data_IF_301223360860
#
_entry.id   IF_301223360860
#
_cell.length_a   1.000
_cell.length_b   1.000
_cell.length_c   1.000
_cell.angle_alpha   90.00
_cell.angle_beta   90.00
_cell.angle_gamma   90.00
#
_symmetry.space_group_name_H-M   'P 1'
#
loop_
_entity.id
_entity.type
_entity.pdbx_description
1 polymer ?
#
# COMPACT_ATOMS: atom_id res chain seq x y z
N UNK A 1 -37.11 -51.86 38.57
CA UNK A 1 -36.08 -52.74 38.56
C UNK A 1 -35.57 -52.66 37.41
N UNK A 2 -34.28 -52.60 36.64
CA UNK A 2 -33.26 -52.08 37.13
C UNK A 2 -33.16 -51.31 35.45
N UNK A 3 -32.35 -50.38 35.34
CA UNK A 3 -31.87 -49.25 33.90
C UNK A 3 -31.23 -48.16 34.07
N UNK A 4 -29.71 -48.78 35.02
CA UNK A 4 -28.42 -47.98 33.81
C UNK A 4 -28.44 -46.65 33.72
N UNK A 5 -27.76 -46.11 34.49
CA UNK A 5 -27.16 -44.83 34.35
C UNK A 5 -25.58 -45.70 33.81
N UNK A 6 -25.18 -45.30 32.42
CA UNK A 6 -24.02 -45.46 32.12
C UNK A 6 -23.20 -44.12 32.49
N UNK A 7 -22.36 -44.00 33.36
CA UNK A 7 -21.24 -42.79 33.70
C UNK A 7 -19.85 -43.42 32.36
N UNK A 8 -20.27 -42.71 31.53
CA UNK A 8 -18.99 -42.80 30.67
C UNK A 8 -17.82 -41.98 30.93
N UNK A 9 -16.73 -42.06 31.95
CA UNK A 9 -15.45 -41.23 31.95
C UNK A 9 -15.29 -41.20 30.62
N UNK A 10 -15.36 -39.89 29.94
CA UNK A 10 -14.21 -39.35 28.86
C UNK A 10 -12.89 -38.54 29.53
N UNK A 11 -12.24 -39.68 29.48
CA UNK A 11 -10.88 -39.30 29.75
C UNK A 11 -10.56 -37.47 29.61
N UNK A 12 -10.13 -36.47 30.19
CA UNK A 12 -9.47 -35.19 29.73
C UNK A 12 -8.52 -35.95 29.48
N UNK A 13 -8.16 -35.75 28.72
CA UNK A 13 -5.95 -35.79 28.19
C UNK A 13 -5.88 -34.09 28.50
N UNK A 14 -5.44 -33.93 29.74
CA UNK A 14 -4.66 -32.84 29.61
C UNK A 14 -3.81 -32.68 29.05
N UNK A 15 -3.75 -32.00 27.96
CA UNK A 15 -2.11 -31.66 27.16
C UNK A 15 -1.56 -30.85 28.36
N UNK A 16 -0.64 -31.05 28.84
CA UNK A 16 0.56 -30.25 29.36
C UNK A 16 1.24 -30.00 28.34
N UNK A 17 0.86 -28.42 27.92
CA UNK A 17 1.82 -27.55 27.25
C UNK A 17 2.82 -27.92 27.42
N UNK A 18 4.09 -28.42 26.58
CA UNK A 18 5.56 -28.01 26.69
C UNK A 18 5.07 -27.05 26.01
N UNK A 19 5.74 -26.28 26.67
CA UNK A 19 6.30 -24.30 26.13
C UNK A 19 7.41 -24.83 25.70
N UNK A 20 7.83 -25.62 24.49
CA UNK A 20 8.98 -25.34 23.31
C UNK A 20 9.65 -23.81 23.79
N UNK A 21 10.94 -23.72 24.59
CA UNK A 21 11.45 -22.30 24.12
C UNK A 21 11.32 -21.89 22.78
N UNK A 22 10.41 -20.73 22.45
CA UNK A 22 10.43 -20.47 20.85
C UNK A 22 11.65 -19.02 21.01
N UNK A 23 12.86 -19.56 20.54
CA UNK A 23 14.18 -18.72 20.66
C UNK A 23 13.55 -18.16 19.16
N UNK A 24 12.79 -16.96 19.10
CA UNK A 24 12.17 -16.23 17.86
C UNK A 24 13.51 -15.77 17.65
N UNK A 25 14.24 -15.80 16.53
CA UNK A 25 15.50 -15.05 15.96
C UNK A 25 15.19 -13.87 16.26
N UNK A 26 16.23 -13.42 16.75
CA UNK A 26 16.46 -11.75 17.46
C UNK A 26 15.80 -11.09 15.78
N UNK A 27 15.17 -10.15 16.10
CA UNK A 27 14.43 -9.35 15.77
C UNK A 27 15.70 -8.26 14.96
N UNK A 28 15.63 -8.11 13.54
CA UNK A 28 16.68 -7.07 12.52
C UNK A 28 16.08 -5.85 12.82
N UNK A 29 16.40 -5.13 13.92
CA UNK A 29 16.52 -3.69 14.11
C UNK A 29 16.88 -2.89 12.58
N UNK A 30 16.12 -1.94 11.89
CA UNK A 30 16.60 -1.31 11.01
C UNK A 30 16.43 0.43 12.45
N UNK A 31 17.46 1.21 11.53
CA UNK A 31 17.64 2.59 11.99
C UNK A 31 17.14 2.96 11.16
N UNK A 32 16.04 4.32 10.86
CA UNK A 32 15.52 5.39 10.21
C UNK A 32 15.26 6.78 10.92
N UNK A 33 15.23 7.89 10.32
CA UNK A 33 15.07 9.22 10.93
C UNK A 33 13.32 8.74 10.53
N UNK A 34 12.96 8.33 9.81
CA UNK A 34 11.40 8.43 9.79
C UNK A 34 10.55 6.43 8.88
N UNK A 35 9.71 6.88 9.91
CA UNK A 35 8.93 5.32 8.86
C UNK A 35 7.52 5.93 8.97
N UNK A 36 7.07 5.25 7.51
CA UNK A 36 5.87 5.63 7.35
C UNK A 36 5.09 4.40 7.06
N UNK A 37 4.19 3.58 7.40
CA UNK A 37 3.25 2.78 7.17
C UNK A 37 1.99 3.23 6.88
N UNK A 38 1.74 2.09 5.79
CA UNK A 38 1.22 2.20 4.63
C UNK A 38 1.63 3.05 3.35
N UNK A 39 1.42 2.42 2.55
CA UNK A 39 1.87 3.14 1.08
C UNK A 39 0.71 3.43 0.33
N UNK A 40 0.01 3.92 0.84
CA UNK A 40 -0.82 4.79 0.49
C UNK A 40 -0.11 6.20 -0.58
N UNK A 41 -1.38 7.08 -1.76
CA UNK A 41 -0.74 8.09 -2.28
C UNK A 41 0.00 9.49 -1.09
N UNK A 42 -0.76 9.38 0.28
CA UNK A 42 -0.79 9.70 1.38
C UNK A 42 0.73 9.72 2.18
N UNK A 43 1.29 8.45 1.85
CA UNK A 43 2.26 7.80 3.08
C UNK A 43 3.43 7.64 1.80
N UNK A 44 3.31 7.56 0.79
CA UNK A 44 4.69 7.71 -0.35
C UNK A 44 4.58 9.30 -0.65
N UNK A 45 3.61 10.26 -0.71
CA UNK A 45 3.77 11.90 -0.38
C UNK A 45 4.29 11.85 0.84
N UNK A 46 4.27 11.45 2.18
CA UNK A 46 5.16 11.87 3.04
C UNK A 46 6.71 11.63 3.13
N UNK A 47 6.46 10.10 2.46
CA UNK A 47 7.91 9.10 2.84
C UNK A 47 9.17 10.06 1.42
N UNK A 48 8.43 10.15 -0.03
CA UNK A 48 9.34 11.44 -0.68
C UNK A 48 9.36 12.91 0.09
N UNK A 49 8.58 13.48 0.91
CA UNK A 49 9.01 14.90 1.16
C UNK A 49 10.22 14.35 2.24
N UNK A 50 9.86 13.86 3.22
CA UNK A 50 11.05 12.73 4.37
C UNK A 50 12.42 12.72 3.79
N UNK A 51 12.64 12.52 2.69
CA UNK A 51 13.40 11.68 1.76
C UNK A 51 14.25 12.89 1.19
N UNK A 52 13.11 14.06 0.48
CA UNK A 52 13.87 15.25 -0.21
C UNK A 52 14.67 16.47 0.65
N UNK A 53 14.08 16.01 2.52
CA UNK A 53 14.60 17.18 3.73
C UNK A 53 15.93 16.19 3.96
N UNK A 54 16.55 14.81 3.37
CA UNK A 54 17.53 14.05 3.47
C UNK A 54 17.79 13.25 4.63
N UNK A 55 16.66 12.74 5.13
CA UNK A 55 16.02 11.49 5.93
C UNK A 55 16.49 10.45 5.30
N UNK A 56 16.61 9.15 6.06
CA UNK A 56 16.30 8.08 5.88
C UNK A 56 14.70 7.84 6.15
N UNK A 57 14.11 7.27 4.99
CA UNK A 57 13.28 6.96 5.00
C UNK A 57 12.65 5.16 4.79
N UNK A 58 11.93 4.79 5.62
CA UNK A 58 11.01 3.94 5.83
C UNK A 58 9.97 3.05 5.60
N UNK A 59 9.59 3.23 4.39
CA UNK A 59 7.90 3.05 4.00
C UNK A 59 7.32 1.49 4.03
N UNK A 60 6.59 1.06 4.63
CA UNK A 60 6.02 -0.26 5.04
C UNK A 60 4.45 -0.43 4.28
N UNK A 61 4.36 -1.33 3.53
CA UNK A 61 3.37 -1.20 2.99
C UNK A 61 2.53 -3.20 3.22
N UNK A 62 1.96 -3.63 4.01
CA UNK A 62 1.71 -4.83 4.39
C UNK A 62 1.01 -5.73 3.40
N UNK A 63 0.44 -5.18 2.20
CA UNK A 63 0.07 -5.87 1.08
C UNK A 63 1.13 -6.03 -0.12
N UNK A 64 1.00 -6.44 -1.22
CA UNK A 64 1.77 -6.95 -2.29
C UNK A 64 1.50 -5.60 -2.97
N UNK A 65 0.67 -4.92 -2.60
CA UNK A 65 0.87 -3.38 -4.18
C UNK A 65 0.62 -2.17 -3.30
N UNK A 66 1.71 -1.65 -3.59
CA UNK A 66 1.53 0.12 -3.61
C UNK A 66 0.79 1.27 -3.59
N UNK A 67 0.31 2.23 -3.62
CA UNK A 67 -0.30 3.37 -4.02
C UNK A 67 -2.17 3.10 -3.75
N UNK A 68 -2.42 2.34 -2.61
CA UNK A 68 -3.44 2.31 -2.48
C UNK A 68 -5.30 2.05 -3.39
N UNK A 69 -5.73 3.32 -3.23
CA UNK A 69 -7.20 2.97 -4.11
C UNK A 69 -6.61 3.51 -5.57
N UNK A 70 -6.10 4.33 -5.87
CA UNK A 70 -5.12 4.81 -6.97
C UNK A 70 -4.40 3.75 -7.69
N UNK A 71 -3.97 2.63 -7.18
CA UNK A 71 -3.84 1.87 -8.20
C UNK A 71 -4.65 0.59 -8.25
N UNK A 72 -5.41 0.69 -7.45
CA UNK A 72 -6.52 -0.69 -7.37
C UNK A 72 -7.80 0.08 -8.38
N UNK A 73 -7.91 0.59 -8.72
CA UNK A 73 -9.25 1.03 -10.03
C UNK A 73 -9.99 2.55 -9.49
N UNK A 74 -9.29 3.06 -8.45
CA UNK A 74 -9.95 4.45 -7.88
C UNK A 74 -9.36 6.05 -8.60
N UNK A 75 -8.88 6.31 -9.16
CA UNK A 75 -8.08 7.25 -10.01
C UNK A 75 -8.72 8.95 -10.39
N UNK A 76 -10.13 9.31 -10.05
CA UNK A 76 -11.07 10.01 -10.12
C UNK A 76 -10.66 10.76 -9.07
N UNK A 77 -9.63 11.63 -8.76
CA UNK A 77 -9.85 12.53 -7.66
C UNK A 77 -10.78 13.83 -7.98
N UNK A 78 -11.03 14.30 -6.85
CA UNK A 78 -11.89 15.31 -6.59
C UNK A 78 -11.03 16.71 -6.47
N UNK A 79 -11.26 17.87 -7.39
CA UNK A 79 -10.53 19.17 -7.25
C UNK A 79 -11.19 19.87 -8.13
N UNK A 80 -11.20 21.41 -7.61
CA UNK A 80 -11.60 22.16 -7.86
C UNK A 80 -11.27 22.73 -9.31
N UNK A 81 -9.76 23.04 -9.54
CA UNK A 81 -9.02 23.50 -10.65
C UNK A 81 -7.77 23.08 -10.55
N UNK A 82 -7.24 23.05 -11.78
CA UNK A 82 -5.95 22.55 -12.07
C UNK A 82 -5.00 23.17 -11.38
N UNK A 83 -4.92 24.17 -11.14
CA UNK A 83 -4.15 25.09 -10.30
C UNK A 83 -3.91 25.05 -8.74
N UNK A 84 -4.98 24.42 -8.31
CA UNK A 84 -5.41 23.68 -6.69
C UNK A 84 -4.19 22.51 -6.75
N UNK A 85 -3.67 21.94 -7.77
CA UNK A 85 -2.90 20.96 -8.06
C UNK A 85 -1.38 21.18 -7.56
N UNK A 86 -1.14 20.61 -6.53
CA UNK A 86 0.39 21.15 -6.22
C UNK A 86 1.44 19.70 -5.26
N UNK A 87 2.56 19.87 -5.27
CA UNK A 87 3.33 18.89 -4.50
C UNK A 87 3.45 17.25 -5.02
N UNK A 88 3.13 16.66 -4.72
CA UNK A 88 3.21 15.34 -4.49
C UNK A 88 2.51 14.96 -6.08
N UNK A 89 1.23 15.51 -5.39
CA UNK A 89 -0.06 14.94 -6.43
C UNK A 89 -0.02 15.42 -8.11
N UNK A 90 0.98 16.42 -7.98
CA UNK A 90 0.70 17.61 -9.14
C UNK A 90 2.30 16.80 -9.85
N UNK A 91 3.50 16.18 -9.05
CA UNK A 91 4.03 15.74 -9.59
C UNK A 91 3.60 13.79 -10.22
N UNK A 92 2.89 13.66 -9.64
CA UNK A 92 2.24 12.50 -10.02
C UNK A 92 1.52 12.67 -11.34
N UNK A 93 0.86 13.59 -11.46
CA UNK A 93 0.01 13.10 -12.57
C UNK A 93 0.38 13.59 -13.89
N UNK A 94 1.13 14.80 -13.76
CA UNK A 94 2.83 15.73 -14.82
C UNK A 94 2.98 13.72 -15.37
N UNK A 95 3.81 12.83 -14.52
CA UNK A 95 4.34 11.80 -14.85
C UNK A 95 3.14 10.62 -15.53
N UNK A 96 2.23 10.31 -14.97
CA UNK A 96 0.95 10.19 -15.73
C UNK A 96 0.52 10.47 -17.04
N UNK A 97 0.53 11.95 -16.94
CA UNK A 97 0.64 12.27 -18.30
C UNK A 97 1.56 12.13 -19.81
N UNK A 98 2.89 11.87 -18.93
CA UNK A 98 4.32 11.95 -19.66
C UNK A 98 4.23 10.07 -20.09
N UNK A 99 3.80 9.31 -19.41
CA UNK A 99 3.59 7.97 -19.79
C UNK A 99 2.72 7.71 -21.00
N UNK A 100 1.38 8.55 -21.20
CA UNK A 100 0.96 8.17 -21.74
C UNK A 100 1.05 8.64 -23.50
N UNK A 101 1.78 9.85 -23.39
CA UNK A 101 2.38 10.99 -24.11
C UNK A 101 3.39 9.82 -24.74
N UNK A 102 4.67 9.45 -24.20
CA UNK A 102 5.17 8.72 -24.18
C UNK A 102 4.94 7.22 -25.29
N UNK A 103 4.38 6.52 -24.70
CA UNK A 103 3.26 5.49 -25.08
C UNK A 103 2.74 5.36 -26.26
N UNK A 104 1.81 6.71 -26.55
CA UNK A 104 0.69 6.29 -27.64
C UNK A 104 0.71 7.88 -28.23
N UNK A 105 1.56 8.64 -28.34
CA UNK A 105 1.85 10.10 -28.61
C UNK A 105 1.21 10.78 -28.05
N UNK A 106 1.64 12.29 -28.45
CA UNK A 106 1.43 13.20 -27.20
C UNK A 106 -0.07 13.47 -27.69
N UNK A 107 -0.72 13.73 -29.52
CA UNK A 107 -1.71 13.64 -29.65
C UNK A 107 -2.81 12.62 -29.18
N UNK A 108 -2.30 11.50 -28.80
CA UNK A 108 -3.36 10.59 -28.45
C UNK A 108 -4.88 10.59 -27.43
N UNK A 109 -5.63 9.92 -28.01
CA UNK A 109 -6.95 10.27 -27.37
C UNK A 109 -6.27 9.23 -25.63
N UNK A 110 -5.48 8.92 -25.62
CA UNK A 110 -5.24 8.04 -23.98
C UNK A 110 -4.49 9.47 -23.60
N UNK A 111 -3.89 10.04 -24.17
CA UNK A 111 -3.63 11.65 -23.12
C UNK A 111 -4.42 12.50 -22.90
N UNK A 112 -5.36 12.57 -24.15
CA UNK A 112 -6.80 13.13 -23.55
C UNK A 112 -7.26 12.99 -22.81
N UNK A 113 -8.04 11.45 -23.19
CA UNK A 113 -8.82 10.84 -21.89
C UNK A 113 -7.80 10.25 -20.22
N UNK A 114 -6.53 10.60 -20.70
CA UNK A 114 -6.12 10.70 -19.01
C UNK A 114 -6.38 12.22 -18.09
N UNK A 115 -6.82 12.95 -18.73
CA UNK A 115 -7.47 14.57 -18.34
C UNK A 115 -6.21 15.01 -17.61
N UNK A 116 -5.25 15.30 -18.10
CA UNK A 116 -3.45 16.23 -18.02
C UNK A 116 -3.30 14.99 -16.92
N UNK A 117 -3.30 13.95 -17.07
CA UNK A 117 -2.52 12.09 -15.89
C UNK A 117 -3.16 12.30 -14.71
N UNK A 118 -4.41 13.28 -14.34
CA UNK A 118 -5.07 12.87 -13.22
C UNK A 118 -5.75 12.01 -12.58
N UNK A 119 -6.39 11.03 -14.17
CA UNK A 119 -6.51 9.76 -14.79
C UNK A 119 -5.37 9.12 -15.12
N UNK A 120 -5.51 7.82 -14.63
CA UNK A 120 -4.55 6.79 -15.35
C UNK A 120 -5.25 5.14 -14.87
N UNK A 121 -5.00 4.29 -15.93
CA UNK A 121 -5.68 2.70 -15.16
C UNK A 121 -4.49 2.50 -14.18
N UNK A 122 -5.02 1.25 -13.20
CA UNK A 122 -4.30 1.24 -12.10
C UNK A 122 -3.07 0.34 -12.35
N UNK A 123 -2.31 0.21 -13.61
CA UNK A 123 -1.42 -0.56 -14.13
C UNK A 123 -0.29 0.69 -14.02
N UNK A 124 -0.83 1.79 -14.78
CA UNK A 124 -0.04 3.22 -15.09
C UNK A 124 0.26 3.82 -13.63
N UNK A 125 -0.93 3.79 -13.05
CA UNK A 125 -0.70 4.57 -11.77
C UNK A 125 0.22 4.05 -10.68
N UNK A 126 0.45 2.86 -10.54
CA UNK A 126 1.53 1.58 -9.97
C UNK A 126 2.90 2.00 -10.44
N UNK A 127 2.64 1.87 -11.82
CA UNK A 127 3.85 1.91 -12.26
C UNK A 127 4.77 3.37 -12.36
N UNK A 128 4.16 4.69 -12.08
CA UNK A 128 4.43 6.25 -11.96
C UNK A 128 4.64 5.74 -10.32
N UNK A 129 4.35 5.19 -9.46
CA UNK A 129 4.55 4.90 -8.13
C UNK A 129 6.28 4.39 -7.78
N UNK A 130 6.06 3.57 -8.70
CA UNK A 130 8.01 2.43 -8.70
C UNK A 130 8.63 3.61 -9.07
#
# INVERSE_FOLDING_TARGET
>A
MPGKLRASLVTILMWFGIALPHTAPAAESFAVDVMVYGATPGGIAAAIAAGKTGRTVMLVEPTSRIGGMTTSGLSHTDFHSFESLTGAFLDFSQRVEAYYATHFGPDSRQVSDSFRGTFGEPSVNLQVFQ
#
